data_IF_223443676826
#
_entry.id   IF_223443676826
#
_cell.length_a   1.000
_cell.length_b   1.000
_cell.length_c   1.000
_cell.angle_alpha   90.00
_cell.angle_beta   90.00
_cell.angle_gamma   90.00
#
_symmetry.space_group_name_H-M   'P 1'
#
loop_
_entity.id
_entity.type
_entity.pdbx_description
1 polymer ?
#
# COMPACT_ATOMS: atom_id res chain seq x y z
N UNK A 1 9.31 35.83 5.21
CA UNK A 1 10.05 34.20 5.12
C UNK A 1 10.44 34.19 6.58
N UNK A 2 9.63 33.89 7.38
CA UNK A 2 10.14 33.62 8.78
C UNK A 2 10.10 32.12 9.37
N UNK A 3 11.22 31.89 9.77
CA UNK A 3 11.22 30.36 10.30
C UNK A 3 10.09 29.27 10.88
N UNK A 4 10.32 28.52 9.82
CA UNK A 4 9.87 27.05 10.06
C UNK A 4 10.94 26.72 11.10
N UNK A 5 10.75 27.16 12.27
CA UNK A 5 11.81 26.63 13.25
C UNK A 5 10.81 24.75 13.56
N UNK A 6 11.55 23.73 12.78
CA UNK A 6 11.35 22.75 12.81
C UNK A 6 10.98 22.12 14.29
N UNK A 7 9.89 22.56 14.79
CA UNK A 7 10.23 21.14 16.26
C UNK A 7 10.39 20.20 16.06
N UNK A 8 11.71 20.10 16.67
CA UNK A 8 12.25 19.09 16.55
C UNK A 8 11.90 18.09 18.09
N UNK A 9 10.60 17.74 17.50
CA UNK A 9 9.95 17.23 18.77
C UNK A 9 11.31 15.41 19.14
N UNK A 10 11.63 15.85 20.59
CA UNK A 10 12.92 14.57 20.74
C UNK A 10 11.88 13.08 20.71
N UNK A 11 12.89 12.49 20.68
CA UNK A 11 12.20 10.68 20.38
C UNK A 11 11.51 10.52 21.80
N UNK A 12 11.71 10.46 22.76
CA UNK A 12 10.79 10.64 24.39
C UNK A 12 9.41 11.37 23.69
N UNK A 13 9.33 12.55 23.02
CA UNK A 13 8.10 13.32 22.79
C UNK A 13 6.93 12.15 21.28
N UNK A 14 8.35 11.63 20.69
CA UNK A 14 7.25 10.90 19.78
C UNK A 14 6.82 9.30 20.14
N UNK A 15 7.51 8.74 20.97
CA UNK A 15 7.30 7.63 21.02
C UNK A 15 5.70 7.50 21.84
N UNK A 16 5.16 8.08 22.86
CA UNK A 16 4.29 8.17 23.33
C UNK A 16 2.90 7.94 21.80
N UNK A 17 2.99 7.72 20.53
CA UNK A 17 2.66 7.42 19.69
C UNK A 17 1.97 5.68 19.30
N UNK A 18 3.58 4.83 20.08
CA UNK A 18 2.96 3.70 19.67
C UNK A 18 2.28 2.89 20.73
N UNK A 19 1.73 3.87 21.94
CA UNK A 19 0.47 3.64 22.66
C UNK A 19 -0.65 3.75 22.00
N UNK A 20 -0.64 4.15 20.79
CA UNK A 20 -2.28 4.13 20.33
C UNK A 20 -2.66 3.26 19.43
N UNK A 21 -3.83 2.38 19.60
CA UNK A 21 -4.04 0.95 19.15
C UNK A 21 -3.68 1.02 17.75
N UNK A 22 -4.69 2.39 17.16
CA UNK A 22 -4.85 2.91 15.81
C UNK A 22 -3.62 2.71 14.78
N UNK A 23 -2.20 3.18 15.62
CA UNK A 23 -1.31 3.24 14.95
C UNK A 23 -0.92 1.18 14.10
N UNK A 24 -0.77 0.55 15.26
CA UNK A 24 -1.03 -0.74 14.70
C UNK A 24 -1.67 -1.04 14.08
N UNK A 25 -3.02 -0.74 13.91
CA UNK A 25 -3.70 -1.51 13.10
C UNK A 25 -3.57 -0.71 11.29
N UNK A 26 -2.88 0.58 11.48
CA UNK A 26 -2.88 1.44 10.38
C UNK A 26 -1.53 0.82 9.69
N UNK A 27 -0.58 0.57 10.64
CA UNK A 27 0.80 -0.75 10.52
C UNK A 27 0.57 -1.05 9.26
N UNK A 28 -0.80 -2.14 9.53
CA UNK A 28 -0.83 -3.41 9.15
C UNK A 28 -1.48 -3.41 8.04
N UNK A 29 -2.51 -2.44 7.55
CA UNK A 29 -2.75 -1.75 6.54
C UNK A 29 -1.68 -1.14 4.74
N UNK A 30 -1.25 -0.57 5.96
CA UNK A 30 0.62 0.24 5.16
C UNK A 30 0.99 -1.18 4.67
N UNK A 31 1.34 -1.72 5.76
CA UNK A 31 1.85 -3.01 5.07
C UNK A 31 1.33 -4.10 4.32
N UNK A 32 0.41 -4.36 3.53
CA UNK A 32 -0.35 -4.90 3.67
C UNK A 32 -0.52 -4.60 1.67
N UNK A 33 0.16 -3.29 1.75
CA UNK A 33 0.02 -2.27 0.32
C UNK A 33 1.01 -2.14 0.26
N UNK A 34 1.84 -1.26 0.92
CA UNK A 34 3.41 -0.76 0.24
C UNK A 34 4.15 -1.93 0.19
N UNK A 35 4.24 -2.74 1.59
CA UNK A 35 4.84 -3.93 1.74
C UNK A 35 4.33 -5.00 0.45
N UNK A 36 3.30 -5.09 0.29
CA UNK A 36 3.24 -5.89 -1.17
C UNK A 36 3.59 -5.16 -2.29
N UNK A 37 3.51 -4.00 -2.29
CA UNK A 37 4.65 -3.44 -3.25
C UNK A 37 5.63 -3.77 -3.70
N UNK A 38 6.58 -3.85 -2.81
CA UNK A 38 8.13 -3.57 -2.64
C UNK A 38 8.44 -5.48 -2.72
N UNK A 39 7.71 -5.88 -1.64
CA UNK A 39 8.02 -7.23 -1.89
C UNK A 39 7.67 -7.93 -3.10
N UNK A 40 6.74 -7.65 -3.83
CA UNK A 40 6.83 -8.14 -5.42
C UNK A 40 7.40 -7.56 -5.93
N UNK A 41 8.47 -6.41 -5.91
CA UNK A 41 9.18 -5.71 -6.78
C UNK A 41 10.51 -6.69 -6.58
N UNK A 42 10.70 -6.88 -5.14
CA UNK A 42 11.99 -7.64 -4.97
C UNK A 42 12.14 -9.30 -5.15
N UNK A 43 10.88 -9.97 -5.34
CA UNK A 43 10.04 -11.80 -5.60
C UNK A 43 10.07 -11.76 -7.06
N UNK A 44 9.24 -11.26 -7.63
CA UNK A 44 8.61 -10.99 -8.79
C UNK A 44 9.22 -12.16 -9.95
N UNK A 45 10.55 -11.31 -10.25
CA UNK A 45 11.62 -12.20 -11.60
C UNK A 45 12.05 -13.42 -11.03
N UNK A 46 12.59 -13.77 -9.71
CA UNK A 46 12.84 -14.52 -8.99
C UNK A 46 11.65 -15.83 -9.60
N UNK A 47 9.97 -15.50 -8.59
CA UNK A 47 8.93 -16.02 -8.65
C UNK A 47 8.79 -16.83 -10.35
N UNK A 48 9.12 -15.97 -10.73
CA UNK A 48 8.55 -15.98 -12.30
C UNK A 48 9.40 -17.02 -13.22
N UNK A 49 11.11 -17.24 -12.77
CA UNK A 49 12.27 -17.82 -13.50
C UNK A 49 12.00 -18.97 -12.65
N UNK A 50 11.66 -19.51 -11.61
CA UNK A 50 11.36 -20.52 -10.67
C UNK A 50 9.75 -21.43 -11.81
N UNK A 51 8.57 -20.45 -12.07
CA UNK A 51 7.37 -21.11 -12.39
C UNK A 51 7.42 -21.01 -14.04
N UNK A 52 7.79 -20.18 -14.74
CA UNK A 52 8.37 -20.17 -16.06
C UNK A 52 9.78 -19.84 -16.87
N UNK A 53 10.03 -21.10 -16.17
CA UNK A 53 12.20 -21.08 -16.61
C UNK A 53 12.44 -20.52 -18.03
N UNK A 54 11.59 -21.02 -19.44
CA UNK A 54 11.91 -20.23 -20.51
C UNK A 54 11.74 -19.25 -20.77
N UNK A 55 10.84 -18.21 -19.81
CA UNK A 55 11.06 -16.86 -20.46
C UNK A 55 11.82 -15.96 -19.35
N UNK A 56 12.07 -15.16 -20.50
CA UNK A 56 13.42 -14.07 -20.50
C UNK A 56 12.23 -13.25 -19.31
N UNK A 57 12.20 -12.98 -18.19
CA UNK A 57 11.04 -12.23 -17.48
C UNK A 57 11.90 -10.76 -17.12
N UNK A 58 13.13 -10.56 -16.89
CA UNK A 58 14.19 -9.65 -17.11
C UNK A 58 13.57 -8.33 -18.24
N UNK A 59 13.35 -8.62 -19.59
CA UNK A 59 12.85 -7.97 -20.32
C UNK A 59 11.61 -7.18 -19.78
N UNK A 60 10.48 -7.55 -18.71
CA UNK A 60 9.01 -7.24 -18.21
C UNK A 60 9.16 -7.13 -16.78
N UNK A 61 9.74 -7.32 -16.41
CA UNK A 61 9.92 -7.55 -14.91
C UNK A 61 9.45 -5.65 -13.96
N UNK A 62 10.24 -5.09 -14.84
CA UNK A 62 9.89 -3.47 -14.68
C UNK A 62 8.90 -3.02 -14.60
N UNK A 63 7.62 -3.29 -15.62
CA UNK A 63 6.90 -2.81 -15.86
C UNK A 63 6.04 -3.08 -14.87
N UNK A 64 6.05 -4.02 -13.55
CA UNK A 64 5.17 -4.23 -12.17
C UNK A 64 5.32 -2.87 -11.29
N UNK A 65 6.51 -2.79 -10.66
CA UNK A 65 7.05 -1.38 -9.98
C UNK A 65 6.72 -0.23 -10.85
N UNK A 66 6.82 -0.22 -12.15
CA UNK A 66 6.44 0.99 -12.77
C UNK A 66 5.19 1.49 -12.87
N UNK A 67 4.11 0.85 -13.30
CA UNK A 67 2.49 0.67 -12.54
C UNK A 67 2.28 0.86 -11.84
N UNK A 68 2.85 0.19 -10.63
CA UNK A 68 2.62 0.46 -8.94
C UNK A 68 2.80 1.59 -8.60
N UNK A 69 4.27 2.12 -8.86
CA UNK A 69 4.23 3.58 -8.54
C UNK A 69 3.43 5.03 -9.65
N UNK A 70 3.35 4.72 -10.35
CA UNK A 70 1.79 5.52 -11.09
C UNK A 70 0.71 5.45 -9.87
N UNK A 71 0.30 3.95 -9.83
CA UNK A 71 -1.08 3.98 -9.13
C UNK A 71 -0.48 4.58 -7.92
N UNK A 72 0.33 4.59 -7.08
CA UNK A 72 0.17 4.99 -5.61
C UNK A 72 -0.29 6.70 -5.66
N UNK A 73 0.87 6.95 -7.17
CA UNK A 73 -0.02 8.87 -6.62
C UNK A 73 -1.62 8.62 -7.46
N UNK A 74 -2.52 8.34 -8.04
CA UNK A 74 -3.60 7.97 -8.82
C UNK A 74 -4.21 7.48 -7.30
N UNK A 75 -3.85 6.64 -6.05
CA UNK A 75 -4.86 6.13 -5.10
C UNK A 75 -4.77 7.26 -4.00
N UNK A 76 -4.19 8.14 -4.14
CA UNK A 76 -3.81 9.25 -3.24
C UNK A 76 -4.80 10.04 -3.79
N UNK A 77 -4.81 10.30 -5.10
CA UNK A 77 -5.92 11.57 -5.63
C UNK A 77 -7.02 11.25 -5.69
N UNK A 78 -7.46 9.86 -5.82
CA UNK A 78 -8.79 9.18 -5.48
C UNK A 78 -9.02 9.13 -3.73
N UNK A 79 -8.85 9.49 -3.09
CA UNK A 79 -8.76 9.24 -2.06
C UNK A 79 -8.93 10.51 -1.80
N UNK A 80 -8.53 11.38 -1.57
CA UNK A 80 -8.71 12.79 -1.64
C UNK A 80 -10.14 12.99 -1.95
N UNK A 81 -10.89 12.83 -2.87
CA UNK A 81 -11.93 12.92 -3.53
C UNK A 81 -12.98 12.29 -3.29
N UNK A 82 -13.24 10.60 -3.30
CA UNK A 82 -13.76 9.91 -2.36
C UNK A 82 -13.72 9.36 -1.11
N UNK A 83 -11.93 9.49 -0.22
CA UNK A 83 -11.93 9.24 0.86
C UNK A 83 -11.03 8.01 0.79
N UNK A 84 -10.03 7.68 1.61
CA UNK A 84 -8.90 6.93 1.60
C UNK A 84 -9.52 5.17 2.29
N UNK A 85 -10.49 5.81 3.19
CA UNK A 85 -11.08 4.73 3.54
C UNK A 85 -12.42 3.55 2.66
N UNK A 86 -12.98 4.29 2.00
CA UNK A 86 -13.69 3.93 0.65
C UNK A 86 -12.69 3.02 -0.07
N UNK A 87 -12.15 3.91 -0.98
CA UNK A 87 -10.98 3.12 -1.57
C UNK A 87 -9.76 2.10 -1.20
N UNK A 88 -9.32 2.29 0.29
CA UNK A 88 -8.71 1.02 0.78
C UNK A 88 -9.39 0.19 0.54
N UNK A 89 -10.34 0.09 1.35
CA UNK A 89 -11.55 -1.42 1.46
C UNK A 89 -11.61 -1.76 0.01
N UNK A 90 -12.40 -0.85 -0.90
CA UNK A 90 -12.59 -1.89 -2.35
C UNK A 90 -11.06 -2.26 -2.74
N UNK A 91 -9.83 -1.32 -3.12
CA UNK A 91 -8.97 -1.98 -3.33
C UNK A 91 -7.96 -3.51 -2.70
N UNK A 92 -8.23 -3.38 -1.33
CA UNK A 92 -8.34 -4.30 -0.38
C UNK A 92 -8.68 -5.78 -1.23
N UNK A 93 -10.19 -5.68 -1.16
CA UNK A 93 -11.14 -6.71 -1.93
C UNK A 93 -10.50 -7.10 -3.58
N UNK A 94 -10.05 -5.83 -3.99
CA UNK A 94 -9.60 -6.39 -5.86
C UNK A 94 -7.90 -7.01 -5.27
N UNK A 95 -7.57 -6.94 -4.20
CA UNK A 95 -6.13 -7.35 -4.10
C UNK A 95 -6.22 -8.68 -3.30
N UNK A 96 -7.22 -8.80 -2.71
CA UNK A 96 -7.98 -10.64 -2.52
C UNK A 96 -8.06 -11.41 -3.39
N UNK A 97 -9.35 -10.85 -4.70
CA UNK A 97 -9.44 -11.54 -6.01
C UNK A 97 -8.38 -11.83 -6.57
N UNK A 98 -7.19 -11.03 -6.96
CA UNK A 98 -6.13 -10.96 -7.78
C UNK A 98 -5.09 -12.48 -7.04
N UNK A 99 -5.33 -12.31 -5.96
CA UNK A 99 -4.21 -13.36 -5.15
C UNK A 99 -4.63 -14.49 -5.36
N UNK A 100 -5.98 -14.44 -5.16
CA UNK A 100 -6.90 -15.97 -5.42
C UNK A 100 -6.80 -15.98 -6.84
N UNK A 101 -7.00 -15.39 -7.93
CA UNK A 101 -6.70 -15.85 -9.25
C UNK A 101 -5.22 -16.07 -9.68
N UNK A 102 -4.41 -15.53 -8.78
CA UNK A 102 -2.92 -16.18 -9.25
C UNK A 102 -3.00 -17.81 -9.42
N UNK A 103 -3.31 -18.32 -8.38
CA UNK A 103 -3.47 -19.45 -8.31
C UNK A 103 -4.02 -20.37 -9.53
N UNK A 104 -4.40 -19.73 -10.19
CA UNK A 104 -5.68 -20.34 -11.61
C UNK A 104 -4.08 -20.23 -12.57
N UNK A 105 -3.00 -19.64 -12.71
CA UNK A 105 -2.40 -19.57 -13.32
C UNK A 105 -1.28 -19.97 -13.76
N UNK A 106 -0.90 -20.61 -12.35
CA UNK A 106 0.53 -21.12 -12.07
C UNK A 106 0.76 -23.06 -12.57
N UNK A 107 1.88 -23.47 -12.74
CA UNK A 107 1.85 -24.82 -13.70
C UNK A 107 1.55 -25.31 -12.45
N UNK A 108 1.24 -26.82 -13.03
CA UNK A 108 1.24 -27.80 -11.92
C UNK A 108 2.08 -28.97 -12.10
N UNK A 109 2.92 -29.09 -11.49
CA UNK A 109 3.76 -30.25 -11.70
C UNK A 109 5.06 -29.88 -13.04
N UNK A 110 5.50 -28.52 -13.18
CA UNK A 110 5.94 -28.37 -14.18
C UNK A 110 5.32 -28.04 -16.03
N UNK A 111 3.96 -28.39 -15.82
CA UNK A 111 3.06 -28.98 -17.03
C UNK A 111 1.68 -27.90 -17.13
N UNK A 112 1.36 -27.30 -18.14
CA UNK A 112 0.47 -26.46 -18.16
C UNK A 112 0.66 -24.58 -17.08
N UNK A 113 -0.02 -24.07 -17.14
CA UNK A 113 0.09 -22.49 -16.64
C UNK A 113 -0.27 -22.03 -17.49
N UNK A 114 -0.26 -20.66 -17.33
CA UNK A 114 -0.19 -19.64 -18.40
C UNK A 114 0.60 -18.26 -18.23
N UNK A 115 1.35 -18.43 -18.59
CA UNK A 115 2.61 -17.19 -18.39
C UNK A 115 1.96 -15.66 -18.21
N UNK A 116 1.04 -15.71 -19.59
CA UNK A 116 0.71 -14.21 -19.92
C UNK A 116 -0.77 -14.10 -19.17
N UNK A 117 -1.01 -14.97 -18.79
CA UNK A 117 -2.52 -14.68 -17.23
C UNK A 117 -1.32 -14.52 -15.84
N UNK A 118 -0.34 -15.33 -15.85
CA UNK A 118 0.29 -14.97 -14.54
C UNK A 118 1.02 -13.78 -14.36
N UNK A 119 1.55 -13.31 -15.11
CA UNK A 119 2.04 -11.86 -15.60
C UNK A 119 0.74 -11.00 -15.63
N UNK A 120 -0.19 -10.76 -16.47
CA UNK A 120 -1.27 -10.06 -16.30
C UNK A 120 -1.97 -9.89 -14.79
N UNK A 121 -2.09 -11.28 -14.05
CA UNK A 121 -2.51 -10.92 -12.21
C UNK A 121 -1.09 -10.17 -11.58
N UNK A 122 -0.19 -10.58 -11.94
CA UNK A 122 0.79 -9.65 -11.10
C UNK A 122 0.66 -8.07 -11.54
N UNK A 123 0.81 -8.25 -12.61
CA UNK A 123 0.69 -6.26 -12.89
C UNK A 123 -0.65 -6.05 -12.35
N UNK A 124 -2.16 -6.78 -12.11
CA UNK A 124 -2.71 -5.90 -11.28
C UNK A 124 -2.24 -6.16 -10.18
N UNK A 125 -1.63 -6.98 -9.08
CA UNK A 125 -1.29 -7.10 -8.01
C UNK A 125 -0.68 -6.05 -8.02
N UNK A 126 0.80 -5.35 -8.76
CA UNK A 126 1.48 -4.36 -8.45
C UNK A 126 0.72 -3.02 -8.59
N UNK A 127 -0.16 -3.13 -9.51
CA UNK A 127 -1.37 -1.46 -9.61
C UNK A 127 -1.66 -1.67 -8.30
N UNK A 128 -2.51 -2.46 -7.65
CA UNK A 128 -3.70 -2.55 -6.66
C UNK A 128 -2.75 -2.38 -5.43
N UNK A 129 -1.66 -2.91 -5.21
CA UNK A 129 -0.69 -2.63 -4.04
C UNK A 129 -0.17 -0.95 -4.01
N UNK A 130 0.56 -0.23 -5.44
CA UNK A 130 0.98 0.81 -5.75
C UNK A 130 -0.57 1.90 -5.15
N UNK A 131 -1.78 1.36 -5.75
CA UNK A 131 -3.29 2.33 -5.10
C UNK A 131 -3.10 1.91 -3.95
N UNK A 132 -3.57 1.00 -3.20
CA UNK A 132 -3.60 0.73 -1.88
C UNK A 132 -2.70 1.55 -1.22
N UNK A 133 -1.43 1.65 -1.18
CA UNK A 133 -0.24 2.46 -0.94
C UNK A 133 -0.64 4.03 -0.62
N UNK A 134 -1.03 4.38 -1.60
CA UNK A 134 -1.85 5.97 -2.00
C UNK A 134 -3.03 5.99 -1.03
N UNK A 135 -3.69 5.10 -1.01
CA UNK A 135 -4.80 5.32 -0.37
C UNK A 135 -4.58 4.76 0.71
N UNK A 136 -4.28 4.12 1.39
CA UNK A 136 -3.60 3.76 2.88
C UNK A 136 -2.80 4.96 3.50
N UNK A 137 -2.04 5.64 2.98
CA UNK A 137 -1.29 6.90 3.36
C UNK A 137 -2.32 8.00 3.42
N UNK A 138 -2.95 8.29 2.24
CA UNK A 138 -4.29 9.36 2.80
C UNK A 138 -4.89 9.33 3.89
N UNK A 139 -5.79 7.93 4.39
CA UNK A 139 -6.12 7.45 5.14
C UNK A 139 -5.58 7.32 6.58
N UNK A 140 -4.62 6.84 6.59
CA UNK A 140 -4.05 7.34 7.89
C UNK A 140 -3.73 8.94 8.22
N UNK A 141 -3.19 9.63 7.57
CA UNK A 141 -2.85 10.84 8.04
C UNK A 141 -4.54 11.94 7.87
N UNK A 142 -5.53 11.30 7.28
CA UNK A 142 -6.85 11.94 7.79
C UNK A 142 -7.40 11.08 9.21
N UNK A 143 -7.59 9.68 9.52
CA UNK A 143 -7.92 9.38 10.70
C UNK A 143 -7.14 9.98 11.83
N UNK A 144 -5.39 9.62 11.85
CA UNK A 144 -4.93 10.43 12.74
C UNK A 144 -5.27 11.66 13.35
N UNK A 145 -5.64 12.44 11.88
CA UNK A 145 -5.56 14.09 12.31
C UNK A 145 -6.75 14.11 13.06
N UNK A 146 -8.15 13.44 12.75
CA UNK A 146 -9.43 13.43 13.12
C UNK A 146 -9.07 12.88 15.01
N UNK A 147 -8.37 11.50 15.11
CA UNK A 147 -8.73 11.37 16.37
C UNK A 147 -7.88 12.19 16.99
N UNK A 148 -6.59 12.97 16.82
CA UNK A 148 -5.98 14.22 17.58
C UNK A 148 -6.89 15.22 17.91
N UNK A 149 -7.58 15.79 17.12
CA UNK A 149 -8.53 16.60 17.05
C UNK A 149 -9.35 16.71 17.86
N UNK A 150 -9.89 15.49 18.12
CA UNK A 150 -11.29 14.93 18.74
C UNK A 150 -10.59 15.01 20.18
N UNK A 151 -9.67 14.09 20.93
CA UNK A 151 -8.73 14.07 21.42
C UNK A 151 -8.42 15.16 22.13
N UNK A 152 -7.92 16.17 21.90
CA UNK A 152 -8.06 17.84 22.17
C UNK A 152 -8.93 18.62 22.85
N UNK A 153 -10.40 18.37 21.78
CA UNK A 153 -11.60 18.62 22.12
C UNK A 153 -12.42 18.53 23.77
N UNK A 154 -11.99 16.91 23.83
CA UNK A 154 -12.37 16.00 25.29
C UNK A 154 -11.37 16.66 26.44
N UNK A 155 -10.43 16.99 26.17
CA UNK A 155 -9.97 18.38 26.90
C UNK A 155 -9.69 19.48 26.99
N UNK A 156 -10.77 19.82 26.50
CA UNK A 156 -10.92 21.36 26.44
C UNK A 156 -10.41 22.20 25.55
N UNK A 157 -9.37 21.91 25.08
CA UNK A 157 -8.65 22.49 23.77
C UNK A 157 -9.29 23.06 22.81
N UNK A 158 -8.94 24.17 22.05
CA UNK A 158 -9.09 24.50 20.71
C UNK A 158 -8.60 23.51 19.61
N UNK A 159 -9.60 24.01 18.60
CA UNK A 159 -8.77 23.58 17.06
C UNK A 159 -7.11 24.14 16.83
N UNK A 160 -6.86 25.05 17.41
CA UNK A 160 -5.74 25.21 17.37
C UNK A 160 -4.67 24.97 17.75
N UNK A 161 -5.03 24.48 18.81
CA UNK A 161 -4.13 23.70 20.09
C UNK A 161 -4.29 21.84 19.83
N UNK A 162 -4.65 21.63 18.35
CA UNK A 162 -4.67 20.27 17.83
C UNK A 162 -3.40 19.97 16.61
#
# INVERSE_FOLDING_TARGET
>A
MNELATSKASLKEQLPVLKRGHLWIMSLLYLATFGSFIGFSAGFAMLSKTQFPDVQILHYAFFGPFIGALARSAGGAISDRLGGTRVTLINFVLMAIFSGLLFLTLPTGGVGGSFIAFYGVFLALFLTAGLGSGSTFQMIAVIFRQITLYNVKLRGGSDEQA
#
